data_IF_952266232540
#
_entry.id   IF_952266232540
#
_cell.length_a   1.000
_cell.length_b   1.000
_cell.length_c   1.000
_cell.angle_alpha   90.00
_cell.angle_beta   90.00
_cell.angle_gamma   90.00
#
_symmetry.space_group_name_H-M   'P 1'
#
loop_
_entity.id
_entity.type
_entity.pdbx_description
1 polymer ?
#
# COMPACT_ATOMS: atom_id res chain seq x y z
N UNK A 1 2.48 -5.00 10.09
CA UNK A 1 2.19 -6.10 11.28
C UNK A 1 0.41 -6.40 10.74
N UNK A 2 0.03 -7.43 10.71
CA UNK A 2 -0.85 -8.05 10.62
C UNK A 2 -1.35 -8.55 11.56
N UNK A 3 -2.60 -7.88 12.06
CA UNK A 3 -2.99 -8.15 13.71
C UNK A 3 -4.63 -9.14 13.15
N UNK A 4 -4.31 -10.65 13.71
CA UNK A 4 -5.30 -11.75 12.76
C UNK A 4 -6.80 -11.17 13.94
N UNK A 5 -7.79 -11.05 13.33
CA UNK A 5 -8.77 -10.82 13.89
C UNK A 5 -8.91 -9.35 14.33
N UNK A 6 -8.24 -8.50 14.33
CA UNK A 6 -8.23 -7.52 15.14
C UNK A 6 -8.05 -5.86 13.79
N UNK A 7 -6.93 -6.17 12.64
CA UNK A 7 -6.63 -5.23 12.06
C UNK A 7 -5.28 -5.04 11.54
N UNK A 8 -4.89 -4.07 11.43
CA UNK A 8 -3.54 -3.78 11.04
C UNK A 8 -2.05 -2.79 11.90
N UNK A 9 -1.27 -2.59 11.55
CA UNK A 9 -0.66 -1.71 12.42
C UNK A 9 0.91 -1.37 11.25
N UNK A 10 1.01 -0.21 10.93
CA UNK A 10 1.84 -0.18 9.99
C UNK A 10 2.72 1.55 10.84
N UNK A 11 3.93 1.73 10.48
CA UNK A 11 5.26 2.29 11.34
C UNK A 11 5.75 2.90 10.16
N UNK A 12 5.99 3.87 10.28
CA UNK A 12 7.62 4.64 9.51
C UNK A 12 8.20 5.33 10.34
N UNK A 13 9.29 6.06 9.77
CA UNK A 13 10.44 7.11 9.98
C UNK A 13 9.56 8.39 10.88
N UNK A 14 8.62 8.92 9.93
CA UNK A 14 7.96 10.04 9.84
C UNK A 14 6.38 9.67 9.54
N UNK A 15 5.46 10.63 10.01
CA UNK A 15 4.19 10.81 10.05
C UNK A 15 3.51 10.13 8.63
N UNK A 16 4.20 10.78 7.06
CA UNK A 16 3.74 10.87 6.23
C UNK A 16 4.19 9.38 5.59
N UNK A 17 5.58 8.58 6.17
CA UNK A 17 5.43 7.70 5.31
C UNK A 17 5.00 6.40 6.49
N UNK A 18 4.82 6.53 7.38
CA UNK A 18 3.50 5.79 8.17
C UNK A 18 2.47 5.68 7.87
N UNK A 19 1.40 6.95 6.98
CA UNK A 19 0.71 6.72 6.27
C UNK A 19 0.93 6.40 4.71
N UNK A 20 1.74 6.34 3.80
CA UNK A 20 2.23 5.37 2.86
C UNK A 20 1.89 4.63 3.09
N UNK A 21 2.83 3.66 3.78
CA UNK A 21 2.57 2.42 3.87
C UNK A 21 1.07 1.74 4.40
N UNK A 22 0.63 2.55 5.43
CA UNK A 22 -0.62 2.29 5.68
C UNK A 22 -1.92 2.48 4.47
N UNK A 23 -1.76 3.21 3.76
CA UNK A 23 -2.56 3.49 2.44
C UNK A 23 -2.17 2.28 1.84
N UNK A 24 -1.15 2.22 1.28
CA UNK A 24 -1.08 0.80 -0.22
C UNK A 24 -1.21 -0.34 0.54
N UNK A 25 -1.49 -0.51 2.29
CA UNK A 25 -1.52 -2.12 2.76
C UNK A 25 -3.33 -2.22 2.67
N UNK A 26 -3.98 -1.20 3.28
CA UNK A 26 -5.37 -0.64 2.69
C UNK A 26 -6.05 -0.87 1.34
N UNK A 27 -5.44 -0.50 0.48
CA UNK A 27 -5.39 -0.84 -1.38
C UNK A 27 -4.88 -2.19 -1.89
N UNK A 28 -4.29 -2.76 -1.11
CA UNK A 28 -3.72 -4.27 -1.55
C UNK A 28 -4.83 -5.08 -0.04
N UNK A 29 -5.38 -4.84 0.53
CA UNK A 29 -6.62 -5.86 1.15
C UNK A 29 -7.82 -5.42 0.48
N UNK A 30 -7.90 -4.22 -0.31
CA UNK A 30 -9.41 -3.95 -1.01
C UNK A 30 -9.04 -4.46 -1.98
N UNK A 31 -8.06 -4.72 -2.83
CA UNK A 31 -8.02 -5.16 -3.89
C UNK A 31 -8.27 -6.69 -3.85
N UNK A 32 -7.66 -7.82 -2.68
CA UNK A 32 -7.60 -8.80 -2.11
C UNK A 32 -8.81 -9.60 -2.33
N UNK A 33 -9.82 -8.57 -1.06
CA UNK A 33 -11.00 -8.83 -1.22
C UNK A 33 -12.06 -8.92 -2.50
N UNK A 34 -11.90 -7.93 -3.22
CA UNK A 34 -12.54 -8.16 -4.54
C UNK A 34 -11.79 -9.08 -5.41
N UNK A 35 -10.81 -9.45 -5.50
CA UNK A 35 -10.59 -10.47 -6.58
C UNK A 35 -11.45 -11.89 -5.88
N UNK A 36 -11.33 -11.70 -4.20
CA UNK A 36 -11.65 -13.16 -3.38
C UNK A 36 -13.29 -13.60 -3.79
N UNK A 37 -13.74 -12.02 -4.03
CA UNK A 37 -15.38 -11.62 -4.25
C UNK A 37 -15.86 -13.09 -5.29
N UNK A 38 -15.19 -12.64 -6.19
CA UNK A 38 -15.50 -13.47 -7.81
C UNK A 38 -15.18 -15.20 -7.64
N UNK A 39 -15.70 -15.54 -8.19
CA UNK A 39 -15.86 -17.04 -7.94
C UNK A 39 -15.61 -18.07 -8.66
N UNK A 40 -14.88 -17.77 -10.27
CA UNK A 40 -14.64 -18.17 -11.37
C UNK A 40 -13.47 -17.57 -12.02
N UNK A 41 -12.85 -16.69 -11.32
CA UNK A 41 -11.28 -16.25 -12.33
C UNK A 41 -10.19 -16.85 -11.66
N UNK A 42 -9.18 -17.61 -12.88
CA UNK A 42 -8.62 -17.87 -12.06
C UNK A 42 -7.22 -16.65 -12.04
N UNK A 43 -6.96 -15.72 -10.55
CA UNK A 43 -5.66 -15.16 -10.03
C UNK A 43 -4.80 -15.40 -10.97
N UNK A 44 -4.28 -14.47 -11.90
CA UNK A 44 -2.76 -14.13 -12.04
C UNK A 44 -1.93 -13.41 -11.14
N UNK A 45 -0.88 -14.31 -10.51
CA UNK A 45 -0.03 -13.77 -10.21
C UNK A 45 1.15 -13.20 -10.52
N UNK A 46 1.91 -12.60 -10.21
CA UNK A 46 3.11 -11.64 -10.93
C UNK A 46 4.29 -12.79 -10.22
N UNK A 47 5.51 -12.81 -11.60
CA UNK A 47 6.44 -13.77 -10.68
C UNK A 47 7.32 -12.89 -9.26
N UNK A 48 8.19 -13.50 -8.57
CA UNK A 48 8.53 -13.19 -7.64
C UNK A 48 9.08 -11.99 -8.06
N UNK A 49 10.03 -12.03 -9.45
CA UNK A 49 11.32 -11.15 -9.73
C UNK A 49 10.65 -9.75 -10.16
N UNK A 50 9.73 -9.95 -10.44
CA UNK A 50 8.30 -8.50 -11.20
C UNK A 50 8.41 -8.29 -9.67
N UNK A 51 7.76 -8.94 -9.02
CA UNK A 51 7.19 -8.34 -7.57
C UNK A 51 8.13 -7.84 -6.68
N UNK A 52 9.34 -7.99 -6.82
CA UNK A 52 10.42 -7.85 -6.39
C UNK A 52 11.61 -6.41 -6.89
N UNK A 53 11.12 -6.26 -8.16
CA UNK A 53 11.65 -5.35 -8.91
C UNK A 53 10.73 -3.96 -8.64
N UNK A 54 9.45 -3.95 -8.38
CA UNK A 54 8.58 -3.29 -8.11
C UNK A 54 8.53 -2.55 -6.77
N UNK A 55 8.51 -3.31 -5.77
CA UNK A 55 9.17 -2.97 -4.59
C UNK A 55 10.47 -2.21 -4.70
N UNK A 56 11.41 -2.56 -5.27
CA UNK A 56 12.75 -1.59 -5.09
C UNK A 56 12.10 -0.68 -5.96
N UNK A 57 11.32 -0.88 -6.84
CA UNK A 57 10.93 0.79 -7.72
C UNK A 57 10.31 1.91 -7.57
N UNK A 58 9.47 0.79 -6.59
CA UNK A 58 8.55 1.91 -5.64
C UNK A 58 9.39 3.00 -4.31
N UNK A 59 10.10 1.83 -3.28
CA UNK A 59 10.71 2.54 -2.63
C UNK A 59 11.79 3.58 -2.48
N UNK A 60 12.41 3.42 -3.68
CA UNK A 60 13.53 4.53 -4.35
C UNK A 60 13.34 5.40 -5.20
N UNK A 61 12.01 5.60 -5.67
CA UNK A 61 11.35 6.66 -6.68
C UNK A 61 11.31 8.18 -5.54
N UNK A 62 11.34 8.33 -4.14
CA UNK A 62 11.39 9.33 -3.64
C UNK A 62 12.48 9.45 -2.24
N UNK A 63 12.94 10.32 -2.08
CA UNK A 63 14.14 10.61 -1.04
C UNK A 63 13.45 10.83 0.00
N UNK A 64 11.98 11.43 0.02
CA UNK A 64 11.39 11.30 1.62
C UNK A 64 10.14 10.96 1.24
N UNK A 65 10.25 9.29 1.43
CA UNK A 65 8.97 8.25 1.09
C UNK A 65 8.04 8.68 1.64
N UNK A 66 7.15 9.03 0.85
CA UNK A 66 5.24 9.45 0.88
C UNK A 66 5.25 10.78 1.19
N UNK A 67 6.26 11.78 1.20
CA UNK A 67 6.31 13.50 1.30
C UNK A 67 4.98 13.52 0.19
N UNK A 68 5.22 13.81 -1.13
CA UNK A 68 4.32 14.13 -2.11
C UNK A 68 3.01 13.67 -1.68
N UNK A 69 2.66 12.33 -1.62
CA UNK A 69 1.20 11.64 -1.44
C UNK A 69 0.46 12.45 0.09
N UNK A 70 1.19 12.48 0.42
CA UNK A 70 0.71 13.60 2.44
C UNK A 70 0.25 14.91 1.48
N UNK A 71 1.42 15.47 0.76
CA UNK A 71 0.83 16.69 0.27
C UNK A 71 -0.63 17.31 -0.20
N UNK A 72 -0.75 15.81 -1.41
CA UNK A 72 -1.56 15.69 -1.86
C UNK A 72 -3.12 15.81 -0.54
N UNK A 73 -2.55 14.94 0.05
CA UNK A 73 -3.88 14.56 1.13
C UNK A 73 -4.37 15.64 2.02
N UNK A 74 -2.90 16.13 2.42
CA UNK A 74 -3.33 17.70 2.95
C UNK A 74 -4.23 18.83 2.47
N UNK A 75 -4.05 18.54 0.90
CA UNK A 75 -4.67 19.95 -0.36
C UNK A 75 -6.12 18.89 -0.15
N UNK A 76 -6.34 17.86 -0.40
CA UNK A 76 -8.08 16.97 -0.34
C UNK A 76 -8.49 17.48 0.70
N UNK A 77 -8.39 17.12 2.24
CA UNK A 77 -8.61 17.80 3.56
C UNK A 77 -8.99 19.07 3.58
N UNK A 78 -8.11 19.97 3.06
CA UNK A 78 -8.28 21.03 3.28
C UNK A 78 -9.87 22.08 2.24
N UNK A 79 -9.92 21.30 1.19
CA UNK A 79 -10.75 21.80 0.44
C UNK A 79 -12.38 21.47 1.47
#
# INVERSE_FOLDING_TARGET
>A
MLLRNHGAITCGKTIHEAMFYTYHLEQACKTQCLLNSTKEQELIIPSIEICTQTVKDLLSFEEDLGKRDWEAWLRLVKM
#
